data_IF_471411171514
#
_entry.id   IF_471411171514
#
_cell.length_a   1.000
_cell.length_b   1.000
_cell.length_c   1.000
_cell.angle_alpha   90.00
_cell.angle_beta   90.00
_cell.angle_gamma   90.00
#
_symmetry.space_group_name_H-M   'P 1'
#
loop_
_entity.id
_entity.type
_entity.pdbx_description
1 polymer ?
#
# COMPACT_ATOMS: atom_id res chain seq x y z
N UNK A 1 12.33 -24.82 -18.23
CA UNK A 1 11.57 -23.58 -17.91
C UNK A 1 11.31 -23.03 -19.78
N UNK A 2 10.63 -22.93 -20.19
CA UNK A 2 10.26 -22.42 -21.30
C UNK A 2 10.07 -20.53 -21.74
N UNK A 3 10.41 -20.19 -22.59
CA UNK A 3 11.05 -18.36 -22.97
C UNK A 3 9.94 -17.64 -22.64
N UNK A 4 8.70 -18.07 -22.73
CA UNK A 4 7.70 -17.08 -22.08
C UNK A 4 7.62 -17.81 -20.29
N UNK A 5 7.61 -18.62 -19.64
CA UNK A 5 7.79 -19.04 -18.36
C UNK A 5 8.88 -18.31 -17.33
N UNK A 6 10.31 -18.08 -18.36
CA UNK A 6 11.33 -17.32 -18.00
C UNK A 6 10.90 -15.77 -17.94
N UNK A 7 10.46 -14.94 -19.14
CA UNK A 7 9.64 -13.84 -18.86
C UNK A 7 8.71 -13.32 -18.19
N UNK A 8 7.88 -14.16 -17.34
CA UNK A 8 6.73 -14.26 -16.39
C UNK A 8 7.46 -14.32 -15.30
N UNK A 9 8.42 -15.40 -14.92
CA UNK A 9 9.33 -15.47 -13.84
C UNK A 9 9.99 -14.01 -13.35
N UNK A 10 10.81 -13.86 -13.78
CA UNK A 10 11.85 -12.33 -14.24
C UNK A 10 11.09 -11.35 -13.60
N UNK A 11 9.92 -11.28 -13.97
CA UNK A 11 8.89 -9.89 -14.48
C UNK A 11 8.24 -10.27 -12.88
N UNK A 12 7.83 -11.82 -12.37
CA UNK A 12 7.20 -11.76 -11.01
C UNK A 12 8.25 -11.40 -9.62
N UNK A 13 9.56 -12.06 -10.36
CA UNK A 13 10.98 -11.93 -9.07
C UNK A 13 11.34 -10.34 -8.69
N UNK A 14 11.03 -9.48 -9.98
CA UNK A 14 11.33 -8.37 -9.93
C UNK A 14 10.20 -8.10 -8.90
N UNK A 15 9.18 -7.66 -9.20
CA UNK A 15 7.94 -7.58 -8.36
C UNK A 15 8.08 -7.54 -6.73
N UNK A 16 8.50 -8.89 -6.57
CA UNK A 16 8.54 -9.69 -5.19
C UNK A 16 9.66 -9.90 -4.59
N UNK A 17 11.22 -9.08 -5.37
CA UNK A 17 12.47 -8.93 -4.86
C UNK A 17 12.34 -7.52 -4.39
N UNK A 18 11.75 -6.55 -4.85
CA UNK A 18 11.12 -4.76 -4.73
C UNK A 18 10.58 -4.73 -3.15
N UNK A 19 9.68 -5.41 -3.34
CA UNK A 19 8.64 -5.02 -2.44
C UNK A 19 8.94 -5.89 -1.15
N UNK A 20 9.55 -7.13 -1.18
CA UNK A 20 10.44 -7.26 -0.01
C UNK A 20 11.51 -6.99 0.61
N UNK A 21 12.43 -6.02 -0.19
CA UNK A 21 13.50 -4.82 -0.06
C UNK A 21 12.74 -3.51 0.85
N UNK A 22 11.65 -2.97 0.35
CA UNK A 22 10.90 -2.26 0.78
C UNK A 22 10.21 -2.51 2.05
N UNK A 23 9.49 -3.56 2.56
CA UNK A 23 9.28 -4.41 3.41
C UNK A 23 10.45 -4.02 4.48
N UNK A 24 11.57 -4.82 4.33
CA UNK A 24 12.87 -4.75 4.96
C UNK A 24 12.85 -3.53 5.60
N UNK A 25 13.64 -2.70 4.64
CA UNK A 25 13.66 -1.40 5.02
C UNK A 25 12.64 -0.47 5.40
N UNK A 26 11.39 -0.64 5.43
CA UNK A 26 10.26 -0.06 6.67
C UNK A 26 10.11 -0.43 8.06
N UNK A 27 10.89 -1.32 8.02
CA UNK A 27 11.55 -2.11 9.70
C UNK A 27 12.34 -1.17 10.11
N UNK A 28 11.90 -0.38 11.67
CA UNK A 28 12.88 0.12 12.16
C UNK A 28 13.52 0.00 12.75
N UNK A 29 14.69 0.01 13.00
CA UNK A 29 15.66 -0.82 14.30
C UNK A 29 15.26 -1.23 15.67
N UNK A 30 14.91 -2.39 15.68
CA UNK A 30 14.61 -2.87 17.19
C UNK A 30 14.97 -2.71 18.28
N UNK A 31 16.24 -2.27 18.26
CA UNK A 31 17.61 -2.10 19.70
C UNK A 31 17.94 -3.61 20.05
N UNK A 32 17.66 -4.73 18.83
CA UNK A 32 18.38 -5.93 19.61
C UNK A 32 19.17 -6.27 18.32
N UNK A 33 20.69 -6.32 18.72
CA UNK A 33 21.78 -6.78 17.84
C UNK A 33 21.22 -7.69 16.62
N UNK A 34 20.55 -8.66 17.33
CA UNK A 34 20.96 -10.29 16.31
C UNK A 34 19.97 -9.65 15.57
N UNK A 35 18.70 -9.45 16.29
CA UNK A 35 17.26 -8.93 14.83
C UNK A 35 17.58 -8.04 13.79
N UNK A 36 18.11 -6.68 14.66
CA UNK A 36 18.73 -5.73 13.29
C UNK A 36 19.63 -6.33 12.18
N UNK A 37 20.56 -7.51 12.75
CA UNK A 37 21.94 -7.78 11.95
C UNK A 37 21.13 -8.65 11.28
N UNK A 38 20.27 -9.79 11.16
CA UNK A 38 19.47 -10.80 10.60
C UNK A 38 19.45 -9.78 9.39
N UNK A 39 18.13 -8.99 9.49
CA UNK A 39 17.49 -7.70 8.67
C UNK A 39 18.35 -6.97 7.76
N UNK A 40 19.65 -6.35 8.30
CA UNK A 40 20.80 -5.67 7.41
C UNK A 40 21.33 -7.14 6.54
N UNK A 41 21.17 -8.05 7.08
CA UNK A 41 21.55 -9.79 6.13
C UNK A 41 20.84 -9.70 4.91
N UNK A 42 19.59 -9.84 5.38
CA UNK A 42 18.64 -10.19 4.77
C UNK A 42 18.40 -9.20 3.65
N UNK A 43 18.30 -7.66 3.56
CA UNK A 43 18.60 -6.45 2.98
C UNK A 43 19.76 -6.50 2.16
N UNK A 44 20.61 -7.37 2.39
CA UNK A 44 21.82 -7.09 1.82
C UNK A 44 21.80 -7.82 0.46
N UNK A 45 21.24 -9.40 0.78
CA UNK A 45 20.81 -10.53 -0.20
C UNK A 45 20.20 -10.10 -1.05
N UNK A 46 18.87 -9.48 -1.01
CA UNK A 46 18.55 -8.98 -1.69
C UNK A 46 18.11 -7.84 -2.55
N UNK A 47 19.03 -6.54 -2.24
CA UNK A 47 19.82 -6.17 -3.04
C UNK A 47 21.07 -6.85 -4.04
N UNK A 48 22.03 -7.58 -3.48
CA UNK A 48 22.42 -8.61 -4.24
C UNK A 48 21.45 -9.31 -5.46
N UNK A 49 20.69 -9.75 -4.86
CA UNK A 49 19.74 -10.78 -6.15
C UNK A 49 18.92 -9.23 -7.05
N UNK A 50 18.35 -8.40 -6.42
CA UNK A 50 17.91 -7.15 -7.05
C UNK A 50 19.71 -6.53 -8.60
N UNK A 51 19.98 -6.25 -8.72
CA UNK A 51 21.38 -6.27 -8.73
C UNK A 51 21.62 -7.35 -10.10
N UNK A 52 20.85 -8.38 -9.75
CA UNK A 52 21.29 -9.35 -11.03
C UNK A 52 19.42 -9.16 -11.68
N UNK A 53 18.67 -8.52 -11.79
CA UNK A 53 17.82 -8.25 -12.44
C UNK A 53 17.53 -7.28 -13.73
N UNK A 54 16.88 -7.29 -14.93
CA UNK A 54 16.96 -6.78 -15.65
C UNK A 54 16.45 -4.99 -15.36
N UNK A 55 16.67 -4.03 -15.73
CA UNK A 55 17.06 -2.80 -15.24
C UNK A 55 15.09 -2.67 -15.18
N UNK A 56 14.12 -3.12 -16.12
CA UNK A 56 13.10 -3.16 -16.80
C UNK A 56 12.13 -4.43 -17.20
N UNK A 57 10.87 -4.39 -17.71
CA UNK A 57 9.89 -5.32 -18.38
C UNK A 57 10.33 -5.21 -19.69
N UNK A 58 11.03 -4.18 -20.10
CA UNK A 58 11.44 -4.27 -21.60
C UNK A 58 12.29 -4.31 -21.74
N UNK A 59 13.31 -4.44 -20.44
CA UNK A 59 14.61 -5.46 -20.87
C UNK A 59 14.81 -6.52 -20.95
N UNK A 60 13.20 -7.52 -20.39
CA UNK A 60 13.26 -8.47 -20.29
C UNK A 60 12.73 -8.41 -21.73
N UNK A 61 11.64 -8.26 -21.97
CA UNK A 61 10.97 -8.65 -23.24
C UNK A 61 11.64 -8.55 -24.67
N UNK A 62 12.94 -7.44 -24.80
CA UNK A 62 13.71 -7.01 -26.00
C UNK A 62 15.32 -8.47 -25.28
N UNK A 63 15.20 -9.09 -24.44
CA UNK A 63 16.25 -10.36 -24.26
C UNK A 63 16.43 -11.31 -25.36
N UNK A 64 17.55 -11.95 -26.02
CA UNK A 64 17.38 -12.57 -26.53
C UNK A 64 17.12 -14.19 -25.40
N UNK A 65 16.07 -15.30 -25.98
CA UNK A 65 15.33 -16.00 -25.50
C UNK A 65 16.80 -17.13 -24.59
N UNK A 66 17.78 -17.33 -25.00
CA UNK A 66 18.86 -18.17 -24.58
C UNK A 66 19.21 -16.91 -23.26
N UNK A 67 19.42 -15.64 -23.48
CA UNK A 67 19.39 -14.94 -21.69
C UNK A 67 18.54 -14.86 -21.27
N UNK A 68 17.60 -14.92 -21.60
CA UNK A 68 16.36 -14.55 -20.70
C UNK A 68 15.97 -16.07 -20.22
N UNK A 69 16.37 -17.09 -20.41
CA UNK A 69 16.37 -18.47 -19.66
C UNK A 69 17.29 -18.66 -18.89
N UNK A 70 18.92 -17.87 -19.11
CA UNK A 70 20.14 -17.99 -18.32
C UNK A 70 19.64 -17.05 -17.20
N UNK A 71 19.41 -15.98 -17.26
CA UNK A 71 19.27 -15.32 -16.19
C UNK A 71 17.58 -15.84 -14.88
N UNK A 72 16.71 -15.91 -15.85
CA UNK A 72 15.90 -16.93 -14.75
C UNK A 72 16.38 -17.76 -14.35
N UNK A 73 17.22 -18.73 -14.56
CA UNK A 73 17.94 -20.00 -14.01
C UNK A 73 18.70 -19.45 -13.07
N UNK A 74 19.20 -18.42 -13.08
CA UNK A 74 20.48 -17.84 -11.95
C UNK A 74 19.71 -17.41 -11.15
N UNK A 75 18.73 -16.29 -11.17
CA UNK A 75 18.09 -15.79 -10.04
C UNK A 75 17.06 -17.06 -9.37
N UNK A 76 16.43 -18.00 -10.22
CA UNK A 76 16.17 -18.94 -9.37
C UNK A 76 16.93 -19.97 -8.44
N UNK A 77 18.28 -20.07 -9.27
CA UNK A 77 19.17 -19.98 -8.23
C UNK A 77 19.60 -19.32 -6.95
N UNK A 78 20.30 -18.15 -7.39
CA UNK A 78 19.69 -17.25 -5.96
C UNK A 78 18.73 -17.08 -5.10
N UNK A 79 17.60 -17.12 -5.77
CA UNK A 79 16.45 -16.89 -4.60
C UNK A 79 16.15 -18.29 -3.80
N UNK A 80 16.91 -19.29 -4.67
CA UNK A 80 16.54 -20.85 -4.15
C UNK A 80 17.65 -20.48 -2.60
N UNK A 81 18.77 -19.71 -3.14
CA UNK A 81 19.49 -19.84 -1.89
C UNK A 81 19.07 -19.36 -0.80
N UNK A 82 18.41 -18.12 -0.79
CA UNK A 82 18.13 -17.67 0.41
C UNK A 82 17.30 -18.74 1.47
N UNK A 83 18.24 -19.00 2.70
CA UNK A 83 17.51 -20.11 3.59
C UNK A 83 16.42 -19.61 3.93
N UNK A 84 15.42 -20.64 4.64
CA UNK A 84 14.03 -20.36 4.99
C UNK A 84 13.82 -19.12 6.31
N UNK A 85 13.68 -18.28 6.20
CA UNK A 85 13.97 -17.32 6.88
C UNK A 85 13.04 -17.41 8.39
N UNK A 86 11.83 -17.93 8.55
CA UNK A 86 11.34 -18.68 9.54
C UNK A 86 12.07 -19.30 11.15
N UNK A 87 12.99 -20.22 9.97
CA UNK A 87 13.79 -21.27 10.45
C UNK A 87 15.55 -20.13 11.09
N UNK A 88 15.76 -18.74 10.77
CA UNK A 88 17.08 -18.36 11.17
C UNK A 88 16.06 -17.80 12.01
N UNK A 89 14.60 -16.58 12.13
CA UNK A 89 14.22 -15.60 13.14
C UNK A 89 13.80 -17.02 14.11
N UNK A 90 13.23 -17.81 14.00
CA UNK A 90 13.82 -18.86 15.51
C UNK A 90 14.54 -19.25 16.34
N UNK A 91 16.06 -18.99 15.48
CA UNK A 91 17.07 -18.78 15.93
C UNK A 91 17.21 -17.89 17.09
N UNK A 92 17.34 -16.70 16.50
CA UNK A 92 18.13 -15.71 16.63
C UNK A 92 16.97 -14.95 18.00
N UNK A 93 15.32 -15.43 17.88
CA UNK A 93 14.25 -15.36 18.90
C UNK A 93 14.87 -16.20 19.91
N UNK A 94 14.97 -17.63 19.97
CA UNK A 94 15.43 -18.12 21.14
C UNK A 94 16.68 -18.00 21.90
N UNK A 95 17.31 -16.79 21.04
CA UNK A 95 18.55 -15.97 21.49
C UNK A 95 18.24 -15.47 22.68
N UNK A 96 17.11 -14.29 22.96
CA UNK A 96 16.86 -13.44 23.24
C UNK A 96 15.03 -13.69 23.86
N UNK A 97 15.41 -13.19 25.25
CA UNK A 97 13.62 -13.53 25.77
C UNK A 97 12.77 -12.54 25.78
N UNK A 98 13.23 -11.16 25.23
CA UNK A 98 12.37 -9.91 24.63
C UNK A 98 11.69 -10.09 23.10
N UNK A 99 12.71 -11.12 22.70
CA UNK A 99 12.50 -11.15 21.21
C UNK A 99 11.45 -12.25 21.20
N UNK A 100 11.65 -13.61 22.08
CA UNK A 100 10.66 -14.28 22.02
C UNK A 100 8.92 -14.19 22.40
N UNK A 101 9.15 -13.44 23.57
CA UNK A 101 7.69 -12.52 23.42
C UNK A 101 6.86 -11.63 22.77
N UNK A 102 7.95 -11.17 21.88
CA UNK A 102 7.25 -10.47 20.58
C UNK A 102 6.22 -11.10 19.77
N UNK A 103 7.75 -12.59 19.31
CA UNK A 103 7.03 -13.51 18.30
C UNK A 103 6.57 -13.88 18.89
N UNK A 104 6.17 -14.70 20.33
CA UNK A 104 4.74 -15.32 20.35
C UNK A 104 3.62 -14.54 20.18
N UNK A 105 3.72 -13.21 20.09
CA UNK A 105 2.96 -12.24 20.05
C UNK A 105 2.64 -12.40 18.46
N UNK A 106 3.50 -12.04 18.04
CA UNK A 106 3.06 -11.32 16.80
C UNK A 106 2.45 -12.53 15.61
N UNK A 107 1.40 -11.67 15.06
CA UNK A 107 0.29 -12.48 14.34
C UNK A 107 1.64 -12.89 13.18
N UNK A 108 1.03 -14.34 12.54
CA UNK A 108 1.76 -15.25 11.72
C UNK A 108 3.23 -15.57 11.90
N UNK A 109 3.79 -15.40 13.13
CA UNK A 109 4.84 -16.06 13.49
C UNK A 109 4.37 -17.16 14.13
N UNK A 110 4.77 -18.72 13.95
CA UNK A 110 4.64 -20.09 15.30
C UNK A 110 5.08 -19.79 16.83
N UNK A 111 4.30 -20.04 17.38
CA UNK A 111 4.92 -19.76 18.88
C UNK A 111 6.03 -20.22 18.89
N UNK A 112 6.90 -20.05 19.67
CA UNK A 112 7.95 -20.93 20.36
C UNK A 112 7.32 -21.86 21.37
N UNK A 113 6.56 -21.23 21.83
CA UNK A 113 6.04 -22.63 23.54
C UNK A 113 4.67 -22.24 23.03
N UNK A 114 3.88 -24.08 23.43
CA UNK A 114 2.88 -24.00 22.99
C UNK A 114 1.89 -23.01 23.95
N UNK A 115 1.42 -22.11 23.90
CA UNK A 115 0.45 -21.05 24.89
C UNK A 115 -0.55 -21.90 25.47
N UNK A 116 0.01 -22.67 26.53
CA UNK A 116 -0.75 -23.23 27.41
C UNK A 116 -1.97 -22.15 27.96
N UNK A 117 -3.25 -22.36 28.36
CA UNK A 117 -4.33 -21.25 28.35
C UNK A 117 -3.68 -20.89 29.76
N UNK A 118 -2.52 -19.82 30.49
CA UNK A 118 -2.22 -19.13 31.83
C UNK A 118 -3.73 -18.57 32.14
N UNK A 119 -3.67 -19.08 33.39
CA UNK A 119 -5.04 -17.46 34.07
C UNK A 119 -4.29 -16.37 33.47
N UNK A 120 -4.33 -15.59 32.58
CA UNK A 120 -4.15 -14.46 32.26
C UNK A 120 -4.26 -13.75 33.64
N UNK A 121 -3.59 -12.88 33.42
CA UNK A 121 -3.95 -11.45 34.15
C UNK A 121 -4.74 -10.84 33.07
N UNK A 122 -5.65 -10.25 33.15
CA UNK A 122 -7.03 -9.38 32.59
C UNK A 122 -6.35 -7.99 31.40
N UNK A 123 -5.23 -7.72 31.74
CA UNK A 123 -4.73 -6.51 30.90
C UNK A 123 -3.08 -7.20 29.98
N UNK A 124 -2.70 -8.72 30.15
CA UNK A 124 -2.33 -8.73 29.52
C UNK A 124 -2.46 -8.75 28.22
N UNK A 125 -1.31 -8.76 27.13
CA UNK A 125 -1.52 -8.76 25.70
C UNK A 125 -1.85 -10.45 25.20
N UNK A 126 -2.47 -11.00 24.57
CA UNK A 126 -2.51 -12.48 23.74
C UNK A 126 -2.19 -12.05 22.46
N UNK A 127 -2.05 -13.11 21.65
CA UNK A 127 -2.03 -13.40 20.25
C UNK A 127 -2.81 -13.03 19.85
N UNK A 128 -3.78 -13.98 20.39
CA UNK A 128 -5.16 -13.58 19.63
C UNK A 128 -6.00 -11.85 19.54
N UNK A 129 -5.71 -11.32 20.75
CA UNK A 129 -6.16 -10.27 20.47
C UNK A 129 -5.37 -9.18 19.73
N UNK A 130 -3.70 -9.26 19.67
CA UNK A 130 -2.98 -9.14 18.97
C UNK A 130 -3.07 -9.26 17.23
N UNK A 131 -3.51 -10.32 17.07
CA UNK A 131 -4.14 -10.77 15.56
C UNK A 131 -5.06 -10.37 15.19
N UNK A 132 -6.41 -10.30 16.09
CA UNK A 132 -7.59 -8.97 15.73
C UNK A 132 -7.40 -8.01 15.74
N UNK A 133 -6.36 -6.80 16.58
CA UNK A 133 -6.17 -5.98 15.95
C UNK A 133 -5.21 -5.37 14.62
N UNK A 134 -4.15 -6.31 14.50
CA UNK A 134 -3.66 -6.18 13.01
C UNK A 134 -4.36 -6.54 12.32
N UNK A 135 -5.74 -7.03 12.28
CA UNK A 135 -6.82 -7.65 10.88
C UNK A 135 -7.21 -6.14 11.16
N UNK A 136 -8.36 -5.16 12.48
CA UNK A 136 -9.29 -4.47 12.06
C UNK A 136 -8.49 -3.31 11.87
N UNK A 137 -7.01 -2.64 11.63
CA UNK A 137 -6.49 -1.24 11.94
C UNK A 137 -6.18 -1.31 10.45
N UNK A 138 -5.94 -2.54 9.82
CA UNK A 138 -5.73 -2.13 8.07
C UNK A 138 -7.60 -1.90 7.41
N UNK A 139 -8.30 -2.53 8.17
CA UNK A 139 -9.80 -2.56 7.53
C UNK A 139 -10.26 -0.69 7.77
N UNK A 140 -9.85 -0.28 9.07
CA UNK A 140 -10.60 1.01 9.56
C UNK A 140 -10.24 1.65 8.77
N UNK A 141 -8.70 2.03 8.50
CA UNK A 141 -7.67 2.47 7.25
C UNK A 141 -8.60 2.49 5.70
N UNK A 142 -8.72 1.44 5.29
CA UNK A 142 -9.10 0.98 4.25
C UNK A 142 -10.71 1.59 3.81
N UNK A 143 -11.77 1.65 4.91
CA UNK A 143 -13.30 1.82 4.96
C UNK A 143 -13.04 3.67 5.00
N UNK A 144 -11.63 4.36 5.64
CA UNK A 144 -11.44 5.35 5.64
C UNK A 144 -11.35 5.82 3.88
N UNK A 145 -10.96 5.56 3.49
CA UNK A 145 -10.17 5.43 2.38
C UNK A 145 -11.20 4.92 0.90
N UNK A 146 -12.34 4.46 1.08
CA UNK A 146 -13.40 4.54 0.50
C UNK A 146 -14.76 5.54 0.37
N UNK A 147 -14.49 6.15 1.53
CA UNK A 147 -15.34 7.46 2.10
C UNK A 147 -14.88 8.20 1.30
N UNK A 148 -14.03 8.21 0.88
CA UNK A 148 -13.11 9.84 0.15
C UNK A 148 -14.17 10.07 -0.87
N UNK A 149 -14.44 10.86 -1.44
CA UNK A 149 -15.35 11.52 -2.16
C UNK A 149 -14.30 12.13 -3.69
N UNK A 150 -14.61 11.28 -4.44
CA UNK A 150 -13.76 11.56 -6.10
C UNK A 150 -13.82 12.81 -6.16
N UNK A 151 -15.31 13.86 -5.77
CA UNK A 151 -15.52 15.23 -6.00
C UNK A 151 -14.76 16.18 -5.12
N UNK A 152 -14.51 15.87 -4.15
CA UNK A 152 -13.17 16.40 -3.48
C UNK A 152 -11.69 16.62 -4.16
N UNK A 153 -11.02 15.54 -5.04
CA UNK A 153 -10.27 15.49 -5.50
C UNK A 153 -10.30 17.07 -6.21
N UNK A 154 -8.72 17.68 -6.48
CA UNK A 154 -9.02 18.78 -7.09
C UNK A 154 -9.01 19.01 -8.66
N UNK A 155 -8.81 17.77 -8.90
CA UNK A 155 -8.30 17.69 -10.33
C UNK A 155 -9.97 17.51 -10.86
N UNK A 156 -10.98 16.92 -10.16
CA UNK A 156 -12.14 16.71 -10.94
C UNK A 156 -13.20 18.05 -11.44
N UNK A 157 -12.45 19.01 -10.82
CA UNK A 157 -12.86 20.47 -11.13
C UNK A 157 -12.31 21.12 -12.73
N UNK A 158 -10.68 20.57 -12.50
CA UNK A 158 -10.26 21.07 -13.70
C UNK A 158 -10.19 20.41 -14.61
N UNK A 159 -10.69 21.69 -15.89
CA UNK A 159 -10.99 20.86 -17.67
C UNK A 159 -10.23 20.63 -18.24
N UNK A 160 -8.68 20.65 -17.91
CA UNK A 160 -7.54 19.61 -18.06
C UNK A 160 -7.78 18.09 -17.96
N UNK A 161 -8.74 17.89 -16.98
CA UNK A 161 -8.66 16.60 -16.66
C UNK A 161 -10.26 15.72 -17.45
N UNK A 162 -11.37 17.18 -17.83
CA UNK A 162 -12.16 16.16 -18.65
C UNK A 162 -12.14 15.03 -19.29
N UNK A 163 -11.43 15.14 -20.28
CA UNK A 163 -10.97 13.63 -20.84
C UNK A 163 -10.96 12.54 -19.80
N UNK A 164 -10.30 12.44 -18.66
CA UNK A 164 -10.50 11.51 -17.82
C UNK A 164 -11.22 11.56 -17.09
N UNK A 165 -11.98 12.06 -16.51
CA UNK A 165 -13.15 12.11 -15.65
C UNK A 165 -14.06 10.55 -15.81
N UNK A 166 -14.36 10.72 -16.77
CA UNK A 166 -15.46 9.56 -16.98
C UNK A 166 -14.47 8.07 -16.59
N UNK A 167 -13.44 7.83 -17.17
CA UNK A 167 -12.44 7.24 -16.35
C UNK A 167 -12.64 6.99 -15.37
N UNK A 168 -11.81 7.76 -14.89
CA UNK A 168 -12.03 8.41 -12.96
C UNK A 168 -13.13 7.82 -12.08
N UNK A 169 -14.32 8.21 -12.52
CA UNK A 169 -15.61 8.07 -11.88
C UNK A 169 -15.82 6.16 -12.22
N UNK A 170 -15.47 5.80 -13.09
CA UNK A 170 -15.48 4.67 -13.36
C UNK A 170 -15.10 3.54 -12.74
N UNK A 171 -13.46 3.78 -12.55
CA UNK A 171 -12.35 2.92 -11.72
C UNK A 171 -13.17 3.13 -10.47
N UNK A 172 -13.62 4.45 -9.58
CA UNK A 172 -14.19 4.64 -8.66
C UNK A 172 -15.03 3.78 -8.30
N UNK A 173 -16.01 3.78 -9.18
CA UNK A 173 -17.00 2.59 -9.05
C UNK A 173 -16.84 1.22 -8.88
N UNK A 174 -16.39 0.91 -9.46
CA UNK A 174 -15.29 -0.06 -10.29
C UNK A 174 -14.82 -0.70 -8.80
N UNK A 175 -14.07 -0.38 -8.29
CA UNK A 175 -12.74 -0.56 -6.93
C UNK A 175 -13.72 -0.36 -5.76
N UNK A 176 -14.68 0.07 -5.52
CA UNK A 176 -15.52 0.50 -4.61
C UNK A 176 -16.46 -1.11 -3.98
N UNK A 177 -16.73 -1.71 -5.36
CA UNK A 177 -17.18 -3.05 -5.23
C UNK A 177 -16.21 -3.93 -4.68
N UNK A 178 -15.07 -4.02 -5.27
CA UNK A 178 -13.94 -4.77 -5.18
C UNK A 178 -13.70 -4.54 -3.93
N UNK A 179 -13.30 -3.60 -3.07
CA UNK A 179 -12.65 -3.14 -1.87
C UNK A 179 -13.92 -3.43 -1.11
N UNK A 180 -15.27 -3.12 -1.38
CA UNK A 180 -16.47 -3.91 -0.25
C UNK A 180 -16.24 -5.85 -0.08
N UNK A 181 -15.77 -6.05 -1.25
CA UNK A 181 -16.07 -7.31 -1.57
C UNK A 181 -14.61 -8.34 -0.58
N UNK A 182 -13.50 -7.30 -0.26
CA UNK A 182 -12.20 -7.60 -0.25
C UNK A 182 -12.43 -7.59 1.71
N UNK A 183 -13.18 -6.06 2.10
CA UNK A 183 -13.45 -6.26 3.57
C UNK A 183 -14.31 -7.07 4.05
N UNK A 184 -15.78 -7.78 3.00
CA UNK A 184 -16.51 -8.84 3.63
C UNK A 184 -15.44 -10.13 4.01
N UNK A 185 -14.53 -10.15 3.19
CA UNK A 185 -13.69 -11.76 3.08
C UNK A 185 -13.08 -11.23 4.15
N UNK A 186 -12.22 -10.07 4.69
CA UNK A 186 -11.33 -10.06 5.66
C UNK A 186 -11.90 -9.87 6.67
N UNK A 187 -13.09 -9.44 7.31
CA UNK A 187 -14.01 -9.13 8.26
C UNK A 187 -14.94 -11.08 8.57
N UNK A 188 -14.92 -11.48 7.86
CA UNK A 188 -15.21 -13.00 7.93
C UNK A 188 -14.44 -13.93 8.42
N UNK A 189 -12.60 -13.29 7.89
CA UNK A 189 -11.70 -14.35 8.60
C UNK A 189 -11.10 -13.59 10.07
N UNK A 190 -11.84 -12.26 10.66
CA UNK A 190 -11.43 -11.99 12.03
C UNK A 190 -12.28 -12.41 13.34
N UNK A 191 -12.06 -13.51 14.09
CA UNK A 191 -12.39 -14.11 14.94
C UNK A 191 -12.87 -13.18 16.04
N UNK A 192 -13.79 -14.23 17.00
CA UNK A 192 -14.19 -13.62 17.91
C UNK A 192 -13.87 -13.58 18.80
N UNK A 193 -13.37 -11.74 19.83
CA UNK A 193 -12.35 -11.82 21.29
C UNK A 193 -13.38 -12.40 22.18
N UNK A 194 -14.36 -12.70 22.17
CA UNK A 194 -15.34 -12.60 23.34
C UNK A 194 -15.44 -11.97 24.41
N UNK A 195 -14.73 -10.23 24.21
CA UNK A 195 -15.67 -9.06 24.64
C UNK A 195 -16.37 -8.47 24.01
N UNK A 196 -17.58 -9.07 24.27
CA UNK A 196 -19.17 -8.11 23.29
C UNK A 196 -19.55 -6.96 22.78
N UNK A 197 -18.81 -5.83 23.25
CA UNK A 197 -18.87 -4.49 22.31
C UNK A 197 -18.11 -4.83 21.56
N UNK A 198 -17.01 -5.82 21.32
CA UNK A 198 -15.93 -5.57 20.31
C UNK A 198 -16.16 -6.66 19.28
N UNK A 199 -16.89 -8.03 19.55
CA UNK A 199 -17.70 -8.34 18.94
C UNK A 199 -19.19 -7.85 17.84
N UNK A 200 -19.83 -7.06 18.41
CA UNK A 200 -20.73 -6.61 18.24
C UNK A 200 -20.12 -5.55 17.14
N UNK A 201 -19.49 -4.46 17.50
CA UNK A 201 -18.35 -3.16 16.62
C UNK A 201 -18.10 -4.64 15.32
N UNK A 202 -17.66 -5.57 15.40
CA UNK A 202 -17.30 -6.40 14.44
C UNK A 202 -18.44 -6.76 13.53
N UNK A 203 -19.43 -7.50 14.30
CA UNK A 203 -20.78 -7.92 13.19
C UNK A 203 -21.06 -6.86 13.12
N UNK A 204 -21.14 -5.19 13.72
CA UNK A 204 -21.93 -4.27 12.57
C UNK A 204 -21.28 -3.85 11.59
N UNK A 205 -20.02 -4.16 11.95
CA UNK A 205 -18.86 -3.52 10.79
C UNK A 205 -19.68 -4.65 9.11
N UNK A 206 -19.39 -6.27 9.66
CA UNK A 206 -19.47 -7.12 8.67
C UNK A 206 -21.05 -7.12 8.15
N UNK A 207 -22.06 -6.49 8.59
CA UNK A 207 -23.50 -6.01 8.33
C UNK A 207 -23.57 -4.63 7.73
N UNK A 208 -22.70 -3.58 7.79
CA UNK A 208 -22.85 -2.58 6.99
C UNK A 208 -21.83 -2.62 5.88
N UNK A 209 -20.82 -3.37 5.60
CA UNK A 209 -20.21 -3.75 4.64
C UNK A 209 -21.07 -4.67 3.58
N UNK A 210 -21.71 -5.71 4.55
CA UNK A 210 -22.83 -6.40 3.38
C UNK A 210 -23.92 -5.35 2.79
N UNK A 211 -24.62 -4.49 3.95
CA UNK A 211 -26.02 -3.64 3.24
C UNK A 211 -25.31 -2.77 1.72
N UNK A 212 -23.78 -1.97 2.31
CA UNK A 212 -23.58 -0.99 1.29
C UNK A 212 -23.18 -1.88 0.13
N UNK A 213 -22.67 -2.96 -0.16
CA UNK A 213 -22.26 -3.42 -0.85
C UNK A 213 -23.72 -3.58 -1.89
N UNK A 214 -24.87 -4.11 -1.50
CA UNK A 214 -25.91 -4.93 -2.04
C UNK A 214 -26.73 -3.46 -2.23
N UNK A 215 -26.14 -2.49 -2.35
CA UNK A 215 -26.54 -0.71 -2.63
C UNK A 215 -25.22 -0.21 -3.74
N UNK A 216 -24.90 -1.08 -4.02
CA UNK A 216 -23.82 -0.46 -5.20
C UNK A 216 -24.39 -1.16 -6.89
N UNK A 217 -23.89 0.65 -7.54
CA UNK A 217 -24.21 0.05 -9.22
C UNK A 217 -23.64 -1.31 -8.99
N UNK A 218 -24.00 -2.22 -10.37
CA UNK A 218 -23.49 -3.38 -10.95
C UNK A 218 -22.92 -2.88 -12.42
N UNK A 219 -21.84 -3.27 -12.94
CA UNK A 219 -21.07 -3.41 -14.10
C UNK A 219 -19.66 -3.63 -13.80
N UNK A 220 -19.15 -4.15 -14.92
CA UNK A 220 -17.80 -3.89 -14.67
C UNK A 220 -17.47 -2.50 -15.08
N UNK A 221 -15.59 -2.39 -14.73
CA UNK A 221 -14.85 -1.16 -15.36
C UNK A 221 -15.61 -0.48 -17.38
N UNK A 222 -15.22 -1.74 -18.07
CA UNK A 222 -15.51 -1.70 -19.38
C UNK A 222 -16.99 -1.04 -19.84
N UNK A 223 -18.16 -1.58 -19.22
CA UNK A 223 -19.17 -1.33 -19.41
C UNK A 223 -19.59 0.29 -18.75
N UNK A 224 -18.87 0.59 -17.19
CA UNK A 224 -18.87 1.79 -16.79
C UNK A 224 -18.30 3.33 -17.70
N UNK A 225 -16.99 2.74 -18.30
CA UNK A 225 -16.02 3.47 -19.28
C UNK A 225 -17.08 4.46 -20.39
N UNK A 226 -18.28 3.14 -20.44
CA UNK A 226 -19.20 3.76 -21.83
C UNK A 226 -20.27 4.37 -21.20
N UNK A 227 -20.41 4.86 -19.63
CA UNK A 227 -21.36 5.70 -19.42
C UNK A 227 -21.36 7.03 -19.85
N UNK A 228 -21.90 7.93 -19.77
CA UNK A 228 -21.89 8.95 -19.96
C UNK A 228 -21.37 9.78 -18.47
N UNK A 229 -20.73 10.90 -18.55
CA UNK A 229 -20.04 11.30 -17.26
C UNK A 229 -21.20 12.03 -16.14
N UNK A 230 -22.50 12.11 -16.83
CA UNK A 230 -23.67 12.99 -15.88
C UNK A 230 -23.93 11.69 -15.00
N UNK A 231 -24.16 10.36 -15.82
CA UNK A 231 -24.37 9.12 -15.02
C UNK A 231 -23.48 8.49 -14.57
N UNK A 232 -22.24 8.18 -14.64
CA UNK A 232 -21.15 8.13 -13.61
C UNK A 232 -21.68 8.79 -12.55
N UNK A 233 -21.76 10.42 -12.52
CA UNK A 233 -21.39 11.10 -11.36
C UNK A 233 -22.48 11.07 -10.43
N UNK A 234 -23.71 10.33 -11.05
CA UNK A 234 -25.02 9.92 -10.06
C UNK A 234 -24.98 8.42 -9.54
N UNK A 235 -23.75 7.68 -10.24
CA UNK A 235 -23.55 6.49 -9.59
C UNK A 235 -22.42 6.27 -8.72
N UNK A 236 -21.23 7.41 -8.65
CA UNK A 236 -20.52 7.77 -7.54
C UNK A 236 -21.52 8.52 -6.71
N UNK A 237 -22.64 9.36 -6.75
CA UNK A 237 -23.29 9.53 -5.17
C UNK A 237 -24.37 8.45 -4.93
N UNK A 238 -24.30 7.58 -5.66
CA UNK A 238 -24.65 6.44 -5.24
C UNK A 238 -23.78 5.61 -4.31
N UNK A 239 -22.71 5.17 -4.74
CA UNK A 239 -21.74 4.55 -4.08
C UNK A 239 -21.32 5.68 -2.53
N UNK A 240 -20.99 6.71 -2.84
CA UNK A 240 -21.03 7.41 -1.59
C UNK A 240 -22.32 7.20 -0.20
N UNK A 241 -23.04 7.76 -1.19
CA UNK A 241 -24.43 7.52 0.10
C UNK A 241 -24.10 6.07 0.84
N UNK A 242 -24.16 4.56 -0.08
CA UNK A 242 -24.09 3.05 0.30
C UNK A 242 -22.95 3.03 1.30
N UNK A 243 -21.74 3.51 1.16
CA UNK A 243 -20.23 3.48 2.04
C UNK A 243 -20.72 4.73 3.53
N UNK A 244 -21.14 5.76 3.21
CA UNK A 244 -21.78 6.42 4.33
C UNK A 244 -22.11 6.08 5.45
N UNK A 245 -22.89 4.75 5.10
CA UNK A 245 -23.68 3.98 5.78
C UNK A 245 -22.06 3.31 7.02
N UNK A 246 -20.89 3.22 6.72
CA UNK A 246 -20.32 2.53 7.43
C UNK A 246 -19.54 3.17 8.52
N UNK A 247 -20.06 4.70 8.78
CA UNK A 247 -19.61 5.40 10.42
C UNK A 247 -20.29 5.12 11.13
N UNK A 248 -21.52 4.51 12.02
CA UNK A 248 -22.13 4.17 12.27
C UNK A 248 -21.53 3.47 13.84
N UNK A 249 -20.71 2.32 13.08
CA UNK A 249 -19.66 1.55 14.29
C UNK A 249 -19.45 2.16 14.84
N UNK A 250 -19.06 2.96 14.89
CA UNK A 250 -18.13 3.93 16.12
C UNK A 250 -16.97 3.91 15.70
N UNK A 251 -15.88 4.29 16.45
CA UNK A 251 -14.23 4.83 16.33
C UNK A 251 -13.27 3.50 16.95
N UNK A 252 -12.78 3.16 15.83
CA UNK A 252 -12.16 1.28 16.68
C UNK A 252 -11.19 2.17 18.17
N UNK A 253 -10.44 3.41 17.47
CA UNK A 253 -9.38 3.47 19.04
C UNK A 253 -10.32 3.81 20.04
N UNK A 254 -11.84 4.16 19.94
CA UNK A 254 -12.45 5.20 21.10
C UNK A 254 -13.27 3.48 21.64
N UNK A 255 -13.23 2.48 21.06
CA UNK A 255 -13.73 1.02 21.44
C UNK A 255 -12.38 0.72 21.93
N UNK A 256 -11.10 0.55 21.66
CA UNK A 256 -10.34 -0.34 22.37
C UNK A 256 -9.93 0.59 23.47
N UNK A 257 -9.85 1.98 23.92
CA UNK A 257 -9.94 2.52 25.23
C UNK A 257 -11.06 2.48 26.03
N UNK A 258 -12.00 1.94 25.68
CA UNK A 258 -13.24 1.32 26.43
C UNK A 258 -13.20 -0.18 27.07
N UNK A 259 -12.09 -0.65 26.79
CA UNK A 259 -11.50 -2.13 27.06
C UNK A 259 -9.92 -2.39 27.44
N UNK A 260 -9.70 -2.26 28.82
CA UNK A 260 -8.15 -1.96 29.11
C UNK A 260 -7.00 -3.70 28.75
N UNK A 261 -7.71 -4.67 28.43
CA UNK A 261 -7.40 -6.46 28.14
C UNK A 261 -7.68 -5.90 26.47
N UNK A 262 -7.71 -5.30 26.08
CA UNK A 262 -7.62 -4.75 24.08
C UNK A 262 -6.33 -3.48 23.86
N UNK A 263 -5.96 -2.75 25.13
CA UNK A 263 -5.22 -1.63 25.02
C UNK A 263 -3.71 -1.97 24.08
N UNK A 264 -3.31 -2.47 25.30
CA UNK A 264 -1.74 -3.46 25.17
C UNK A 264 -1.63 -3.82 23.71
N UNK A 265 -3.00 -5.31 23.64
CA UNK A 265 -2.89 -5.65 22.35
C UNK A 265 -2.97 -4.76 21.00
N UNK A 266 -3.60 -3.67 21.34
CA UNK A 266 -4.05 -3.14 20.48
C UNK A 266 -2.32 -2.22 19.41
N UNK A 267 -1.80 -1.80 20.96
CA UNK A 267 -0.38 -0.74 20.87
C UNK A 267 0.36 -1.91 20.40
N UNK A 268 0.96 -3.21 20.23
CA UNK A 268 1.45 -4.02 19.74
C UNK A 268 1.10 -4.48 18.70
N UNK A 269 0.02 -4.11 17.87
CA UNK A 269 -0.74 -5.31 16.99
C UNK A 269 -0.23 -3.99 15.60
N UNK A 270 0.68 -4.43 14.49
CA UNK A 270 1.16 -4.10 12.94
C UNK A 270 0.03 -3.14 12.11
N UNK A 271 0.29 -1.85 12.26
CA UNK A 271 -0.38 -1.00 11.10
C UNK A 271 -1.69 -0.56 12.36
N UNK A 272 -1.60 -0.76 13.60
CA UNK A 272 -2.05 0.31 14.27
C UNK A 272 -1.66 1.12 14.86
N UNK A 273 -2.25 2.33 15.11
CA UNK A 273 -1.57 3.86 15.42
C UNK A 273 -1.92 3.88 16.64
N UNK A 274 -0.23 3.31 17.72
CA UNK A 274 -0.90 3.20 19.81
C UNK A 274 -1.69 4.34 19.84
N UNK A 275 -2.93 4.29 20.94
CA UNK A 275 -3.82 5.46 21.79
C UNK A 275 -2.94 6.21 22.84
N UNK A 276 -1.95 5.78 22.66
CA UNK A 276 -1.22 6.70 23.53
C UNK A 276 -0.10 7.55 23.12
N UNK A 277 -0.09 7.58 21.40
CA UNK A 277 0.28 8.59 20.59
C UNK A 277 -0.12 9.79 20.57
N UNK A 278 -0.52 10.55 21.74
CA UNK A 278 -0.61 12.13 21.36
C UNK A 278 -0.41 12.18 19.99
N UNK A 279 -1.70 12.74 18.70
CA UNK A 279 -1.56 12.98 17.71
C UNK A 279 -1.11 14.22 17.87
N UNK A 280 0.21 14.75 18.44
CA UNK A 280 0.10 15.94 17.61
C UNK A 280 0.57 15.80 15.94
N UNK A 281 -1.11 15.66 14.65
CA UNK A 281 -0.71 16.18 13.38
C UNK A 281 0.66 16.75 13.22
N UNK A 282 1.80 16.07 13.56
CA UNK A 282 3.29 16.39 13.09
C UNK A 282 3.03 15.73 11.90
N UNK A 283 2.32 16.07 10.51
CA UNK A 283 2.33 15.44 9.62
C UNK A 283 4.21 15.41 9.25
N UNK A 284 4.87 14.74 8.94
CA UNK A 284 6.54 14.79 9.23
C UNK A 284 6.84 15.33 7.86
N UNK A 285 7.20 16.62 8.30
CA UNK A 285 7.58 17.41 7.07
C UNK A 285 8.15 16.98 6.17
N UNK A 286 7.55 17.23 4.78
CA UNK A 286 8.08 17.14 3.59
C UNK A 286 9.17 16.70 3.12
N UNK A 287 10.17 16.39 2.69
CA UNK A 287 11.73 16.39 2.57
C UNK A 287 11.98 17.67 1.44
N UNK A 288 12.97 18.46 1.94
CA UNK A 288 12.75 19.62 0.82
C UNK A 288 13.81 18.79 -0.61
N UNK A 289 12.84 19.18 -1.69
CA UNK A 289 12.92 18.77 -3.25
C UNK A 289 13.98 19.63 -3.52
N UNK A 290 15.19 18.81 -4.02
CA UNK A 290 16.51 19.50 -4.69
C UNK A 290 16.15 21.04 -5.39
N UNK A 291 15.06 20.99 -6.18
CA UNK A 291 14.48 21.94 -7.31
C UNK A 291 13.46 22.90 -6.75
N UNK A 292 12.60 22.61 -5.70
CA UNK A 292 12.03 23.51 -4.72
C UNK A 292 10.64 23.00 -5.26
N UNK A 293 10.22 24.58 -5.70
CA UNK A 293 9.14 24.26 -6.49
C UNK A 293 9.22 25.00 -8.42
N UNK A 294 10.43 24.91 -8.50
CA UNK A 294 11.05 25.23 -9.52
C UNK A 294 10.85 24.18 -10.92
N UNK A 295 9.49 24.47 -11.20
CA UNK A 295 8.80 23.64 -12.56
C UNK A 295 9.54 23.54 -13.68
N UNK A 296 10.68 24.79 -13.73
CA UNK A 296 11.42 25.57 -14.75
C UNK A 296 12.88 23.90 -15.30
N UNK A 297 13.24 23.34 -13.69
CA UNK A 297 14.69 22.26 -13.59
C UNK A 297 13.97 21.46 -14.34
N UNK A 298 13.17 20.74 -14.59
CA UNK A 298 12.55 19.96 -14.79
C UNK A 298 12.60 19.48 -16.59
N UNK A 299 12.66 20.49 -17.16
CA UNK A 299 12.55 20.68 -18.75
C UNK A 299 13.57 20.07 -19.75
N UNK A 300 14.40 19.71 -19.02
CA UNK A 300 15.84 18.48 -19.12
C UNK A 300 15.44 17.60 -19.51
N UNK A 301 14.84 16.67 -18.57
CA UNK A 301 14.42 15.71 -18.16
C UNK A 301 14.58 14.65 -16.70
N UNK A 302 15.56 15.96 -15.99
CA UNK A 302 15.78 15.50 -14.67
C UNK A 302 15.77 16.47 -13.40
N UNK A 303 14.45 16.29 -12.71
CA UNK A 303 14.46 16.96 -11.77
C UNK A 303 13.97 16.66 -10.20
N UNK A 304 14.20 17.64 -9.00
CA UNK A 304 13.14 16.87 -7.69
C UNK A 304 12.36 18.45 -7.43
N UNK A 305 11.14 18.15 -7.34
CA UNK A 305 10.19 18.94 -7.00
C UNK A 305 9.08 18.37 -6.18
N UNK A 306 8.83 19.45 -5.67
CA UNK A 306 7.55 19.55 -4.23
C UNK A 306 6.07 20.14 -4.92
N UNK A 307 5.29 18.97 -5.34
CA UNK A 307 3.84 19.38 -5.19
C UNK A 307 3.10 19.44 -4.24
N UNK A 308 2.81 20.98 -3.99
CA UNK A 308 1.87 21.18 -2.89
C UNK A 308 0.15 21.98 -3.38
N UNK A 309 -0.02 21.89 -4.71
CA UNK A 309 -0.87 21.83 -5.68
C UNK A 309 -1.34 21.94 -6.89
N UNK A 310 -2.22 21.84 -7.14
CA UNK A 310 -2.33 21.16 -8.92
C UNK A 310 -1.30 22.12 -9.88
N UNK A 311 -0.41 21.56 -10.66
CA UNK A 311 0.99 22.03 -10.95
C UNK A 311 1.35 21.43 -12.54
N UNK A 312 1.30 22.49 -13.45
CA UNK A 312 1.61 21.76 -15.11
C UNK A 312 3.44 22.02 -15.11
N UNK A 313 4.08 20.74 -14.86
CA UNK A 313 5.68 20.45 -15.42
C UNK A 313 5.80 19.83 -17.11
N UNK A 314 6.35 20.56 -17.52
CA UNK A 314 6.87 20.42 -18.93
C UNK A 314 8.13 19.39 -18.89
N UNK A 315 8.49 17.95 -18.91
CA UNK A 315 9.34 16.84 -18.97
C UNK A 315 9.80 16.77 -20.64
N UNK A 316 10.86 17.02 -20.97
CA UNK A 316 11.69 16.59 -22.17
C UNK A 316 10.97 16.95 -23.59
N UNK A 317 9.52 18.16 -23.59
CA UNK A 317 8.75 18.23 -24.11
C UNK A 317 7.58 17.70 -24.07
N UNK A 318 7.25 17.00 -22.99
CA UNK A 318 6.14 15.98 -22.60
C UNK A 318 5.16 17.32 -21.57
N UNK A 319 4.33 17.49 -21.42
CA UNK A 319 3.36 17.99 -20.08
C UNK A 319 2.64 17.58 -19.50
N UNK A 320 2.51 17.38 -18.37
CA UNK A 320 2.35 16.42 -16.89
C UNK A 320 1.46 17.54 -16.21
N UNK A 321 0.31 16.89 -15.76
CA UNK A 321 -0.38 17.78 -14.87
C UNK A 321 -0.64 17.03 -13.13
N UNK A 322 0.73 17.49 -12.51
CA UNK A 322 1.10 16.70 -11.34
C UNK A 322 -0.21 17.45 -10.00
N UNK A 323 -0.80 16.69 -9.33
CA UNK A 323 -1.60 16.80 -8.05
C UNK A 323 -1.24 15.86 -7.07
N UNK A 324 -1.08 16.33 -6.11
CA UNK A 324 -0.91 15.54 -4.48
C UNK A 324 -2.72 15.30 -4.02
N UNK A 325 -3.00 14.17 -3.25
CA UNK A 325 -4.37 14.30 -2.63
C UNK A 325 -3.73 13.23 -1.65
N UNK A 326 -4.61 12.87 -0.91
CA UNK A 326 -4.60 12.42 0.46
C UNK A 326 -4.32 10.52 0.05
N UNK A 327 -4.74 10.32 -1.03
CA UNK A 327 -4.52 9.08 -1.41
C UNK A 327 -2.84 8.79 -1.86
N UNK A 328 -2.27 10.01 -2.73
CA UNK A 328 -1.10 9.70 -3.50
C UNK A 328 -0.78 11.08 -4.23
N UNK A 329 0.19 10.55 -5.27
CA UNK A 329 0.19 11.88 -6.21
C UNK A 329 -0.47 11.09 -7.55
N UNK A 330 -1.34 11.93 -8.19
CA UNK A 330 -2.16 11.95 -9.38
C UNK A 330 -0.91 12.37 -10.30
N UNK A 331 -0.78 11.85 -12.03
CA UNK A 331 -0.13 12.23 -12.73
C UNK A 331 -0.92 12.35 -14.08
N UNK A 332 -1.17 13.40 -14.63
CA UNK A 332 -1.69 12.93 -15.78
C UNK A 332 -1.01 13.81 -17.44
N UNK A 333 -1.40 13.01 -18.55
CA UNK A 333 -0.83 13.14 -19.33
C UNK A 333 -2.12 12.99 -20.65
N UNK A 334 -2.22 13.54 -21.48
CA UNK A 334 -2.78 13.37 -22.80
C UNK A 334 -2.77 11.89 -23.23
N UNK A 335 -1.87 11.06 -22.99
CA UNK A 335 -2.00 9.60 -23.25
C UNK A 335 -2.56 8.78 -22.00
N UNK A 336 -2.87 9.26 -21.16
CA UNK A 336 -3.14 8.82 -19.66
C UNK A 336 -3.05 9.30 -18.31
N UNK A 337 -3.22 8.65 -16.76
CA UNK A 337 -3.80 8.87 -15.90
C UNK A 337 -3.17 7.74 -15.32
N UNK A 338 -2.06 8.05 -13.79
CA UNK A 338 -1.96 7.19 -12.86
C UNK A 338 -2.07 7.87 -11.77
N UNK A 339 -1.97 6.99 -10.53
CA UNK A 339 -1.93 7.80 -9.01
C UNK A 339 -0.23 6.86 -8.45
N UNK A 340 -0.13 7.56 -7.91
CA UNK A 340 1.38 6.62 -7.22
C UNK A 340 1.51 7.06 -5.51
N UNK A 341 1.09 6.22 -4.57
CA UNK A 341 1.48 6.62 -3.53
C UNK A 341 3.09 6.75 -3.31
N UNK A 342 3.17 6.87 -1.41
CA UNK A 342 4.86 7.16 -1.19
C UNK A 342 5.59 6.20 -1.61
N UNK A 343 7.03 6.17 -2.23
CA UNK A 343 7.93 5.48 -2.69
C UNK A 343 7.53 4.58 -3.75
N UNK A 344 6.14 4.92 -4.20
CA UNK A 344 5.69 4.39 -5.77
C UNK A 344 6.33 5.37 -7.11
N UNK A 345 6.65 4.40 -8.22
CA UNK A 345 6.99 4.67 -8.92
C UNK A 345 6.06 4.63 -10.77
N UNK A 346 6.24 4.95 -11.28
CA UNK A 346 5.13 5.59 -12.42
C UNK A 346 5.74 5.74 -13.67
N UNK A 347 5.47 5.44 -14.74
CA UNK A 347 6.36 5.78 -16.32
C UNK A 347 5.04 5.97 -17.14
N UNK A 348 5.85 6.90 -18.37
CA UNK A 348 4.82 7.49 -19.61
C UNK A 348 5.91 7.10 -20.24
N UNK A 349 5.33 6.17 -21.25
CA UNK A 349 6.41 5.88 -22.75
C UNK A 349 6.06 7.90 -23.78
N UNK A 350 6.66 8.13 -24.34
CA UNK A 350 6.53 9.32 -25.11
C UNK A 350 7.00 8.04 -26.51
N UNK A 351 6.93 9.62 -27.56
CA UNK A 351 7.35 9.06 -29.32
C UNK A 351 8.80 9.08 -29.15
N UNK A 352 9.15 8.05 -29.73
CA UNK A 352 10.84 8.13 -30.46
C UNK A 352 11.15 7.33 -28.82
N UNK A 353 10.57 6.11 -28.21
CA UNK A 353 11.30 5.36 -27.33
C UNK A 353 10.96 5.99 -25.95
N UNK A 354 11.40 7.13 -26.03
CA UNK A 354 11.76 7.65 -24.63
C UNK A 354 10.68 7.69 -23.54
N UNK A 355 10.90 7.28 -22.27
CA UNK A 355 10.00 7.53 -21.04
C UNK A 355 10.47 8.30 -20.33
N UNK A 356 9.43 9.29 -19.52
CA UNK A 356 9.43 9.72 -18.39
C UNK A 356 8.96 8.94 -17.01
N UNK A 357 9.68 8.73 -16.09
CA UNK A 357 9.38 7.91 -14.49
C UNK A 357 9.32 9.59 -13.72
N UNK A 358 8.20 8.70 -13.32
CA UNK A 358 8.05 9.86 -11.38
C UNK A 358 8.07 8.52 -10.83
N UNK A 359 9.18 9.21 -9.43
CA UNK A 359 9.23 8.32 -8.36
C UNK A 359 8.84 9.48 -7.15
N UNK A 360 7.81 8.84 -6.43
CA UNK A 360 7.54 9.71 -5.30
C UNK A 360 8.37 9.31 -4.32
N UNK A 361 9.21 9.77 -3.73
CA UNK A 361 9.39 10.32 -2.50
C UNK A 361 9.04 10.50 -1.11
N UNK A 362 8.53 11.19 -1.06
CA UNK A 362 7.75 11.68 0.31
C UNK A 362 6.10 12.07 0.03
N UNK A 363 5.16 11.79 0.80
CA UNK A 363 3.70 12.16 0.44
C UNK A 363 2.89 12.70 1.87
N UNK A 364 1.80 13.22 2.01
CA UNK A 364 2.00 13.84 2.80
C UNK A 364 -0.19 14.77 2.35
N UNK A 365 -0.46 14.83 3.35
CA UNK A 365 -1.60 15.94 2.98
C UNK A 365 -1.92 17.20 2.51
N UNK A 366 -0.47 17.63 2.85
CA UNK A 366 0.07 18.83 2.42
C UNK A 366 1.06 18.67 0.96
N UNK A 367 1.07 17.86 0.20
CA UNK A 367 2.02 17.53 -0.90
C UNK A 367 2.26 16.48 -1.15
N UNK A 368 3.47 16.53 -2.26
CA UNK A 368 4.21 15.36 -2.25
C UNK A 368 5.65 16.07 -2.93
N UNK A 369 6.86 15.01 -2.38
CA UNK A 369 8.29 15.04 -3.04
C UNK A 369 8.40 13.96 -4.26
N UNK A 370 8.65 14.62 -5.78
CA UNK A 370 8.94 13.88 -6.77
C UNK A 370 10.30 13.78 -7.28
N UNK A 371 11.00 12.81 -7.49
CA UNK A 371 11.72 12.41 -8.54
C UNK A 371 11.12 12.31 -10.01
N UNK A 372 11.58 13.32 -10.56
CA UNK A 372 11.42 13.10 -12.23
C UNK A 372 12.54 12.62 -13.45
N UNK A 373 12.19 11.64 -13.56
CA UNK A 373 13.95 11.39 -15.07
C UNK A 373 13.04 11.00 -15.84
N UNK A 374 13.99 11.09 -17.13
CA UNK A 374 14.28 10.57 -18.70
C UNK A 374 14.89 9.61 -18.77
N UNK A 375 14.78 8.41 -19.62
CA UNK A 375 15.14 7.52 -20.40
C UNK A 375 15.08 7.22 -21.82
N UNK A 376 15.92 6.90 -22.91
CA UNK A 376 15.72 6.29 -24.40
C UNK A 376 15.15 4.87 -24.14
#
# INVERSE_FOLDING_TARGET
MEVFEAEWYLSSVSSTVGDAIQAVESVSPSGNGAADAESARLLKVLKEIQGQLPEDIDAITKAADKKKLSTAERLAAAVGAIPPQATILTQVVKSDQALAVSHDLAPGCTPLTPSTPSKANVSAPTRALVGWAARMCPLRDSMASLRADPFDDPLTGDPRFAPFLGSRLAEYISSAGTRLDRMRDALAEVPATGIPAVDEYRASLASGVKKARAKLPEGDRFFLMRLPVSQLKKQVRQVSRATAGLESAGDLPDLVAGHPELVASYDLAPQCEPLTSSREPGATPLPSAEDGGDLAACRDGTCQIKVSKPVVVSVNGGRYLLSAADNGLSIVRDTGYMVIGAGGTGRFGMTGGKTTEFRVKAHSPDGAVLDISTSE
#
